data_IF_892943426188
#
_entry.id   IF_892943426188
#
_cell.length_a   1.000
_cell.length_b   1.000
_cell.length_c   1.000
_cell.angle_alpha   90.00
_cell.angle_beta   90.00
_cell.angle_gamma   90.00
#
_symmetry.space_group_name_H-M   'P 1'
#
loop_
_entity.id
_entity.type
_entity.pdbx_description
1 polymer ?
#
# COMPACT_ATOMS: atom_id res chain seq x y z
N UNK A 1 -12.96 15.75 -7.50
CA UNK A 1 -11.87 15.38 -7.68
C UNK A 1 -11.02 14.66 -8.44
N UNK A 2 -10.15 15.35 -9.34
CA UNK A 2 -9.85 14.80 -10.89
C UNK A 2 -9.91 13.35 -10.55
N UNK A 3 -8.60 12.74 -10.49
CA UNK A 3 -8.27 11.54 -10.37
C UNK A 3 -9.07 10.41 -9.68
N UNK A 4 -10.17 11.05 -9.43
CA UNK A 4 -11.67 9.88 -8.77
C UNK A 4 -12.37 9.91 -10.13
N UNK A 5 -12.53 10.92 -11.00
CA UNK A 5 -13.41 11.47 -12.19
C UNK A 5 -12.51 10.40 -13.23
N UNK A 6 -11.25 10.70 -13.60
CA UNK A 6 -10.27 9.87 -14.38
C UNK A 6 -10.68 8.43 -14.60
N UNK A 7 -10.46 7.83 -13.33
CA UNK A 7 -10.23 6.51 -12.94
C UNK A 7 -11.75 6.09 -13.27
N UNK A 8 -12.63 6.52 -12.51
CA UNK A 8 -13.85 6.00 -12.57
C UNK A 8 -14.47 5.95 -14.49
N UNK A 9 -14.08 6.95 -15.37
CA UNK A 9 -14.41 6.86 -16.22
C UNK A 9 -13.88 5.71 -17.59
N UNK A 10 -12.36 5.03 -16.48
CA UNK A 10 -11.65 4.54 -17.40
C UNK A 10 -11.99 2.92 -17.16
N UNK A 11 -12.98 2.67 -15.59
CA UNK A 11 -13.03 1.29 -15.67
C UNK A 11 -14.96 1.19 -16.07
N UNK A 12 -15.38 2.49 -15.72
CA UNK A 12 -17.33 2.00 -15.37
C UNK A 12 -17.40 1.19 -16.76
N UNK A 13 -17.21 1.34 -17.77
CA UNK A 13 -17.62 0.75 -19.25
C UNK A 13 -17.52 -1.06 -18.91
N UNK A 14 -16.41 -1.01 -18.36
CA UNK A 14 -16.28 -2.45 -17.79
C UNK A 14 -16.68 -3.19 -16.99
N UNK A 15 -16.76 -2.47 -15.89
CA UNK A 15 -17.60 -2.96 -14.96
C UNK A 15 -19.23 -2.99 -15.17
N UNK A 16 -19.88 -1.89 -16.04
CA UNK A 16 -21.53 -2.28 -16.18
C UNK A 16 -21.28 -3.36 -16.99
N UNK A 17 -20.46 -3.81 -18.13
CA UNK A 17 -20.31 -4.42 -18.99
C UNK A 17 -20.60 -5.66 -18.13
N UNK A 18 -19.96 -6.19 -16.71
CA UNK A 18 -19.67 -7.23 -15.92
C UNK A 18 -20.91 -7.10 -15.46
N UNK A 19 -21.79 -6.42 -14.91
CA UNK A 19 -22.95 -6.45 -13.90
C UNK A 19 -24.13 -6.87 -14.43
N UNK A 20 -24.19 -6.26 -15.97
CA UNK A 20 -25.20 -6.67 -17.57
C UNK A 20 -24.97 -8.53 -17.40
N UNK A 21 -23.96 -8.57 -17.21
CA UNK A 21 -23.35 -10.03 -18.49
C UNK A 21 -23.93 -10.84 -16.92
N UNK A 22 -23.50 -10.47 -15.56
CA UNK A 22 -23.83 -11.40 -14.08
C UNK A 22 -25.72 -11.32 -14.52
N UNK A 23 -26.15 -9.81 -14.79
CA UNK A 23 -27.61 -10.34 -14.42
C UNK A 23 -28.17 -11.55 -15.50
N UNK A 24 -27.99 -11.04 -16.46
CA UNK A 24 -28.72 -11.62 -17.82
C UNK A 24 -27.96 -13.40 -18.17
N UNK A 25 -27.25 -13.95 -17.16
CA UNK A 25 -26.94 -15.09 -16.79
C UNK A 25 -27.70 -15.79 -16.07
N UNK A 26 -29.00 -16.43 -16.57
CA UNK A 26 -29.88 -17.36 -15.92
C UNK A 26 -29.48 -18.69 -15.67
N UNK A 27 -28.49 -18.96 -17.00
CA UNK A 27 -27.59 -20.38 -16.84
C UNK A 27 -27.10 -20.48 -15.56
N UNK A 28 -27.41 -20.91 -14.31
CA UNK A 28 -26.61 -22.05 -13.33
C UNK A 28 -25.05 -21.84 -13.72
N UNK A 29 -24.15 -20.83 -14.08
CA UNK A 29 -22.90 -20.42 -14.79
C UNK A 29 -22.47 -20.11 -13.01
N UNK A 30 -22.96 -19.14 -12.16
CA UNK A 30 -22.71 -18.78 -11.45
C UNK A 30 -23.48 -19.13 -9.96
N UNK A 31 -22.80 -19.29 -8.78
CA UNK A 31 -23.89 -19.91 -7.99
C UNK A 31 -24.89 -18.73 -6.95
N UNK A 32 -25.96 -19.37 -7.06
CA UNK A 32 -27.24 -18.42 -7.02
C UNK A 32 -27.27 -17.30 -5.70
N UNK A 33 -26.64 -17.92 -4.83
CA UNK A 33 -26.52 -16.76 -3.52
C UNK A 33 -25.85 -15.66 -3.81
N UNK A 34 -24.42 -15.75 -4.59
CA UNK A 34 -23.54 -14.56 -4.71
C UNK A 34 -23.72 -14.06 -5.98
N UNK A 35 -24.28 -14.24 -6.43
CA UNK A 35 -24.97 -13.82 -7.63
C UNK A 35 -26.41 -12.61 -7.83
N UNK A 36 -27.18 -13.20 -6.83
CA UNK A 36 -27.76 -12.62 -5.75
C UNK A 36 -27.88 -11.39 -5.03
N UNK A 37 -26.52 -11.55 -4.21
CA UNK A 37 -25.98 -10.57 -3.26
C UNK A 37 -25.33 -9.59 -4.67
N UNK A 38 -25.00 -9.76 -5.51
CA UNK A 38 -24.42 -8.61 -6.61
C UNK A 38 -25.92 -8.06 -7.12
N UNK A 39 -26.44 -8.61 -6.87
CA UNK A 39 -27.75 -8.15 -8.27
C UNK A 39 -28.67 -6.93 -7.15
N UNK A 40 -28.47 -7.79 -5.91
CA UNK A 40 -29.67 -7.12 -5.18
C UNK A 40 -28.68 -5.96 -4.44
N UNK A 41 -27.37 -5.68 -4.51
CA UNK A 41 -26.67 -4.68 -4.16
C UNK A 41 -26.90 -3.49 -5.52
N UNK A 42 -26.65 -4.15 -6.78
CA UNK A 42 -26.33 -3.22 -7.74
C UNK A 42 -27.78 -2.74 -8.58
N UNK A 43 -28.35 -3.37 -8.15
CA UNK A 43 -29.58 -2.98 -9.53
C UNK A 43 -30.79 -2.67 -8.08
N UNK A 44 -31.33 -1.55 -8.83
CA UNK A 44 -32.69 -0.75 -8.26
C UNK A 44 -34.06 -1.06 -9.52
N UNK A 45 -34.69 -1.55 -9.47
CA UNK A 45 -35.90 -1.55 -10.51
C UNK A 45 -35.59 -2.13 -12.07
N UNK A 46 -34.55 -3.12 -11.96
CA UNK A 46 -34.37 -3.77 -13.31
C UNK A 46 -33.05 -2.92 -13.39
N UNK A 47 -33.13 -1.76 -13.37
CA UNK A 47 -31.52 -1.09 -13.46
C UNK A 47 -30.42 -0.83 -12.87
N UNK A 48 -29.44 -0.81 -13.11
CA UNK A 48 -28.17 -0.46 -12.61
C UNK A 48 -28.11 0.85 -11.52
N UNK A 49 -27.86 0.62 -10.78
CA UNK A 49 -27.66 1.72 -9.76
C UNK A 49 -26.12 2.58 -9.73
N UNK A 50 -26.25 3.60 -10.50
CA UNK A 50 -24.87 4.29 -11.27
C UNK A 50 -24.45 4.42 -9.93
N UNK A 51 -25.10 5.36 -8.31
CA UNK A 51 -24.65 5.57 -7.51
C UNK A 51 -23.75 4.69 -6.88
N UNK A 52 -24.52 3.25 -6.46
CA UNK A 52 -23.44 1.98 -6.14
C UNK A 52 -22.59 1.35 -6.72
N UNK A 53 -22.30 1.84 -7.86
CA UNK A 53 -20.80 1.56 -8.93
C UNK A 53 -19.92 2.29 -8.67
N UNK A 54 -20.70 3.97 -8.51
CA UNK A 54 -19.85 5.15 -8.13
C UNK A 54 -19.06 4.78 -7.46
N UNK A 55 -19.60 4.24 -6.15
CA UNK A 55 -19.41 3.88 -4.51
C UNK A 55 -18.29 2.88 -4.18
N UNK A 56 -18.72 1.74 -5.10
CA UNK A 56 -17.28 0.58 -5.50
C UNK A 56 -16.49 1.32 -6.26
N UNK A 57 -16.13 1.73 -7.33
CA UNK A 57 -15.26 2.03 -7.82
C UNK A 57 -14.16 3.03 -7.04
N UNK A 58 -14.68 4.45 -6.60
CA UNK A 58 -14.07 5.49 -6.50
C UNK A 58 -14.14 5.80 -4.85
N UNK A 59 -15.19 5.21 -3.74
CA UNK A 59 -15.24 5.21 -2.41
C UNK A 59 -13.71 5.45 -1.44
N UNK A 60 -13.82 5.65 -0.90
CA UNK A 60 -13.14 5.66 0.16
C UNK A 60 -13.03 4.54 0.96
N UNK A 61 -12.40 4.46 1.97
CA UNK A 61 -11.92 3.21 2.87
C UNK A 61 -13.36 2.99 3.39
N UNK A 62 -13.99 4.29 4.30
CA UNK A 62 -15.32 3.78 5.18
C UNK A 62 -16.66 3.53 4.34
N UNK A 63 -16.60 4.08 2.72
CA UNK A 63 -17.62 3.79 2.35
C UNK A 63 -16.80 2.42 1.44
N UNK A 64 -15.69 1.41 1.40
CA UNK A 64 -15.70 0.61 0.69
C UNK A 64 -15.87 -0.84 1.93
N UNK A 65 -15.65 -0.20 2.76
CA UNK A 65 -16.13 -0.94 4.41
C UNK A 65 -18.12 -1.33 4.78
N UNK A 66 -18.28 -0.37 3.75
CA UNK A 66 -20.11 -0.30 3.86
C UNK A 66 -20.22 -1.30 2.92
N UNK A 67 -19.73 -1.32 1.46
CA UNK A 67 -19.85 -1.99 0.63
C UNK A 67 -19.53 -3.43 1.20
N UNK A 68 -18.35 -3.94 1.29
CA UNK A 68 -18.47 -4.85 2.38
C UNK A 68 -19.39 -5.63 3.16
N UNK A 69 -20.04 -4.85 3.88
CA UNK A 69 -20.84 -5.38 5.24
C UNK A 69 -22.25 -5.25 4.41
N UNK A 70 -22.77 -4.58 3.28
CA UNK A 70 -23.65 -4.44 2.68
C UNK A 70 -23.76 -6.39 1.59
N UNK A 71 -22.75 -6.27 1.00
CA UNK A 71 -22.70 -7.63 0.10
C UNK A 71 -22.28 -8.35 0.54
N UNK A 72 -20.88 -8.76 1.67
CA UNK A 72 -20.30 -9.76 2.00
C UNK A 72 -19.53 -10.21 1.28
N UNK A 73 -18.98 -10.84 1.93
CA UNK A 73 -17.94 -12.35 1.41
C UNK A 73 -18.51 -13.30 0.45
N UNK A 74 -17.69 -13.27 -0.55
CA UNK A 74 -18.04 -14.05 -2.09
C UNK A 74 -17.29 -15.36 -1.77
N UNK A 75 -17.44 -15.94 -1.17
CA UNK A 75 -16.19 -17.24 -1.28
C UNK A 75 -15.81 -17.73 -2.18
N UNK A 76 -14.46 -17.94 -2.64
CA UNK A 76 -13.83 -18.72 -3.67
C UNK A 76 -13.85 -20.20 -3.88
N UNK A 77 -15.23 -20.90 -3.77
CA UNK A 77 -15.51 -22.19 -4.08
C UNK A 77 -15.53 -22.67 -5.05
N UNK A 78 -15.51 -23.96 -5.75
CA UNK A 78 -15.94 -24.74 -7.20
C UNK A 78 -16.83 -23.97 -7.73
N UNK A 79 -17.90 -23.53 -7.10
CA UNK A 79 -18.89 -23.70 -7.64
C UNK A 79 -19.08 -21.69 -8.09
N UNK A 80 -18.54 -20.92 -7.43
CA UNK A 80 -18.29 -19.83 -7.46
C UNK A 80 -17.12 -18.77 -8.17
N UNK A 81 -15.87 -19.97 -8.69
CA UNK A 81 -14.79 -20.23 -9.22
C UNK A 81 -15.18 -18.81 -10.97
N UNK A 82 -16.33 -18.89 -11.62
CA UNK A 82 -16.64 -18.28 -12.45
C UNK A 82 -16.86 -17.30 -12.41
N UNK A 83 -17.70 -16.46 -11.03
CA UNK A 83 -18.07 -14.77 -11.00
C UNK A 83 -16.90 -14.30 -10.60
N UNK A 84 -15.91 -14.91 -9.23
CA UNK A 84 -14.52 -14.64 -9.40
C UNK A 84 -13.42 -14.42 -10.80
N UNK A 85 -13.22 -15.49 -11.76
CA UNK A 85 -12.92 -14.95 -12.79
C UNK A 85 -13.27 -13.72 -13.58
N UNK A 86 -14.58 -13.98 -13.89
CA UNK A 86 -15.50 -12.27 -14.16
C UNK A 86 -14.51 -11.43 -13.70
N UNK A 87 -14.93 -10.94 -12.18
CA UNK A 87 -14.26 -9.54 -11.99
C UNK A 87 -12.42 -9.51 -11.82
N UNK A 88 -11.75 -11.23 -11.94
CA UNK A 88 -10.44 -10.99 -12.43
C UNK A 88 -10.33 -10.78 -13.11
N UNK A 89 -10.91 -10.99 -13.95
CA UNK A 89 -10.66 -10.31 -15.77
C UNK A 89 -10.57 -9.11 -15.93
N UNK A 90 -12.00 -8.43 -15.53
CA UNK A 90 -11.53 -6.98 -15.79
C UNK A 90 -10.28 -6.21 -15.01
N UNK A 91 -10.28 -6.37 -13.72
CA UNK A 91 -8.91 -6.22 -13.32
C UNK A 91 -7.72 -6.38 -14.50
N UNK A 92 -6.97 -7.66 -14.61
CA UNK A 92 -6.12 -8.05 -15.26
C UNK A 92 -6.00 -7.24 -16.78
N UNK A 93 -7.43 -7.20 -17.33
CA UNK A 93 -7.30 -6.00 -18.36
C UNK A 93 -6.76 -4.37 -17.57
N UNK A 94 -7.30 -4.13 -16.92
CA UNK A 94 -6.64 -2.62 -16.18
C UNK A 94 -5.11 -2.55 -16.67
N UNK A 95 -4.74 -3.80 -15.63
CA UNK A 95 -3.39 -3.94 -15.11
C UNK A 95 -2.39 -3.79 -16.25
N UNK A 96 -2.89 -4.55 -17.41
CA UNK A 96 -2.60 -5.13 -18.85
C UNK A 96 -2.26 -3.40 -19.21
N UNK A 97 -3.43 -2.74 -19.34
CA UNK A 97 -2.99 -1.39 -20.43
C UNK A 97 -2.45 -0.64 -19.95
N UNK A 98 -2.20 0.26 -20.98
CA UNK A 98 -1.09 1.28 -20.72
C UNK A 98 -1.38 2.20 -19.27
N UNK A 99 -3.64 2.31 -19.43
CA UNK A 99 -3.79 3.27 -17.88
C UNK A 99 -3.50 2.66 -16.48
N UNK A 100 -3.44 1.15 -16.55
CA UNK A 100 -2.74 0.60 -15.31
C UNK A 100 -1.36 0.80 -14.96
N UNK A 101 -0.49 1.19 -16.05
CA UNK A 101 0.51 1.63 -16.15
C UNK A 101 0.97 2.73 -15.66
N UNK A 102 0.31 3.83 -15.94
CA UNK A 102 0.27 5.20 -15.85
C UNK A 102 -0.45 5.60 -14.76
N UNK A 103 -1.10 4.61 -13.94
CA UNK A 103 -2.15 5.00 -12.57
C UNK A 103 -1.29 5.33 -11.50
N UNK A 104 -0.42 4.37 -11.68
CA UNK A 104 1.14 4.51 -10.23
C UNK A 104 1.86 5.88 -10.66
N UNK A 105 2.01 6.21 -11.70
CA UNK A 105 2.55 7.42 -11.91
C UNK A 105 1.76 8.99 -11.38
N UNK A 106 0.49 9.14 -11.77
CA UNK A 106 -0.81 10.02 -11.67
C UNK A 106 -0.97 9.44 -9.76
N UNK A 107 -0.61 8.51 -9.07
CA UNK A 107 -0.93 8.55 -7.77
C UNK A 107 0.56 9.22 -6.95
N UNK A 108 1.58 8.97 -7.70
CA UNK A 108 2.85 9.97 -7.46
C UNK A 108 3.36 9.09 -6.56
N UNK A 109 3.17 7.55 -5.78
CA UNK A 109 3.90 6.55 -5.17
C UNK A 109 5.19 6.30 -5.49
N UNK A 110 6.42 6.84 -5.55
CA UNK A 110 7.47 6.29 -5.41
C UNK A 110 8.34 4.97 -4.73
N UNK A 111 7.86 5.16 -3.53
CA UNK A 111 8.39 4.13 -2.62
C UNK A 111 7.07 3.24 -1.74
N UNK A 112 7.16 1.72 -1.91
CA UNK A 112 6.64 1.23 -1.37
C UNK A 112 6.13 1.53 -0.43
N UNK A 113 4.50 1.79 0.02
CA UNK A 113 3.83 2.31 1.00
C UNK A 113 3.49 1.33 2.50
N UNK A 114 4.03 -0.51 1.92
CA UNK A 114 4.28 -0.66 3.41
C UNK A 114 5.24 -1.19 4.08
N UNK A 115 6.42 -0.66 2.79
CA UNK A 115 7.54 -1.26 3.89
C UNK A 115 8.44 0.15 3.87
N UNK A 116 8.04 0.75 3.34
CA UNK A 116 9.10 1.95 2.85
C UNK A 116 10.45 1.88 2.66
N UNK A 117 10.51 0.39 1.96
CA UNK A 117 12.01 0.54 1.51
C UNK A 117 12.55 0.04 0.16
N UNK A 118 11.34 -0.04 -0.51
CA UNK A 118 11.88 -0.65 -2.06
C UNK A 118 11.07 0.66 -2.83
N UNK A 119 11.80 1.12 -3.76
CA UNK A 119 11.38 2.14 -5.02
C UNK A 119 10.08 1.29 -5.87
N UNK A 120 9.33 1.79 -6.57
CA UNK A 120 7.95 1.26 -6.94
C UNK A 120 7.97 2.07 -8.40
N UNK A 121 8.47 2.74 -9.08
CA UNK A 121 8.93 3.55 -10.10
C UNK A 121 8.33 3.37 -11.03
N UNK A 122 7.61 3.92 -11.74
CA UNK A 122 6.50 3.52 -13.02
C UNK A 122 7.43 4.36 -14.41
N UNK A 123 8.16 3.59 -15.09
CA UNK A 123 8.94 3.87 -16.16
C UNK A 123 7.68 4.61 -17.36
N UNK A 124 7.83 5.59 -18.11
CA UNK A 124 7.23 5.96 -19.65
C UNK A 124 7.06 5.65 -20.38
N UNK A 125 8.17 4.10 -20.63
CA UNK A 125 7.67 3.70 -21.63
C UNK A 125 7.69 2.12 -21.61
N UNK A 126 7.23 1.20 -21.71
CA UNK A 126 7.64 -0.40 -21.78
C UNK A 126 8.28 -0.68 -20.80
N UNK A 127 8.21 -0.29 -19.34
CA UNK A 127 9.14 -0.86 -18.68
C UNK A 127 8.64 -0.97 -17.28
N UNK A 128 8.94 -0.77 -15.95
CA UNK A 128 8.65 -1.13 -14.89
C UNK A 128 7.52 -0.91 -14.44
N UNK A 129 6.24 -0.95 -13.42
CA UNK A 129 5.67 -0.07 -13.14
C UNK A 129 5.20 -1.33 -10.97
N UNK A 130 4.72 -0.35 -10.55
CA UNK A 130 4.45 -1.06 -9.14
C UNK A 130 3.47 -2.14 -9.19
N UNK A 131 3.30 -2.89 -8.60
CA UNK A 131 2.35 -3.86 -7.97
C UNK A 131 1.40 -3.55 -7.82
N UNK A 132 -0.29 -3.83 -7.54
CA UNK A 132 -1.45 -3.47 -6.96
C UNK A 132 -2.12 -4.67 -5.96
N UNK A 133 -1.34 -4.81 -4.82
CA UNK A 133 -2.20 -5.12 -3.80
C UNK A 133 -3.88 -4.27 -3.81
N UNK A 134 -4.24 -5.68 -3.92
CA UNK A 134 -5.89 -5.50 -2.83
C UNK A 134 -6.23 -5.66 -1.46
N UNK A 135 -5.97 -4.39 -0.95
CA UNK A 135 -6.42 -4.30 0.77
C UNK A 135 -6.96 -5.38 0.91
N UNK A 136 -8.76 -5.14 0.48
CA UNK A 136 -9.61 -6.08 0.92
C UNK A 136 -9.13 -7.17 -0.43
N UNK A 137 -8.81 -8.44 0.12
CA UNK A 137 -8.50 -9.32 -1.02
C UNK A 137 -9.69 -9.91 -2.14
N UNK A 138 -9.00 -9.91 -3.27
CA UNK A 138 -10.47 -10.27 -4.46
C UNK A 138 -10.76 -11.17 -4.24
N UNK A 139 -9.78 -12.07 -3.31
CA UNK A 139 -10.05 -13.89 -3.20
C UNK A 139 -11.70 -13.80 -2.50
N UNK A 140 -11.97 -12.98 -1.68
CA UNK A 140 -13.10 -12.67 -0.86
C UNK A 140 -13.84 -11.75 -1.24
N UNK A 141 -13.53 -10.54 -1.70
CA UNK A 141 -14.31 -9.04 -2.16
C UNK A 141 -14.09 -9.09 -3.87
N UNK A 142 -14.04 -9.52 -4.65
CA UNK A 142 -14.06 -9.69 -6.09
C UNK A 142 -14.41 -8.54 -6.80
N UNK A 143 -15.58 -8.03 -6.19
CA UNK A 143 -16.81 -7.08 -6.23
C UNK A 143 -15.29 -5.63 -6.41
N UNK A 144 -14.57 -5.40 -5.67
CA UNK A 144 -13.85 -4.83 -5.02
C UNK A 144 -12.21 -4.75 -5.98
N UNK A 145 -12.37 -5.41 -7.14
CA UNK A 145 -11.23 -5.95 -7.47
C UNK A 145 -10.50 -4.60 -8.42
N UNK A 146 -11.47 -3.76 -9.04
CA UNK A 146 -11.51 -2.74 -9.58
C UNK A 146 -11.59 -0.87 -8.90
N UNK A 147 -11.42 -1.03 -7.34
CA UNK A 147 -11.93 -0.13 -6.72
C UNK A 147 -10.47 0.72 -6.17
N UNK A 148 -10.73 1.95 -6.84
CA UNK A 148 -9.65 2.73 -6.68
C UNK A 148 -8.56 2.93 -5.47
N UNK A 149 -9.59 3.23 -4.25
CA UNK A 149 -8.67 2.59 -3.12
C UNK A 149 -8.38 1.55 -2.54
N UNK A 150 -8.70 0.61 -2.96
CA UNK A 150 -8.65 -0.87 -2.65
C UNK A 150 -6.90 -1.11 -3.44
N UNK A 151 -6.99 -0.33 -4.29
CA UNK A 151 -5.90 -0.73 -5.18
C UNK A 151 -4.48 -0.17 -4.77
N UNK A 152 -3.85 -0.80 -3.89
CA UNK A 152 -2.65 -0.33 -2.81
C UNK A 152 -0.99 -0.43 -4.14
N UNK A 153 -0.45 0.61 -4.73
CA UNK A 153 0.93 0.44 -4.92
C UNK A 153 1.60 0.39 -4.41
N UNK A 154 2.60 -1.13 -4.47
CA UNK A 154 3.38 -1.41 -3.68
C UNK A 154 4.19 -2.52 -4.31
N UNK A 155 5.60 -2.72 -3.66
CA UNK A 155 6.63 -3.86 -3.64
C UNK A 155 6.21 -5.46 -4.20
N UNK A 156 6.63 -5.88 -5.52
CA UNK A 156 6.56 -7.43 -5.10
C UNK A 156 7.03 -8.06 -4.11
N UNK A 157 7.59 -7.96 -2.81
CA UNK A 157 8.24 -8.37 -1.91
C UNK A 157 6.59 -8.39 -0.59
N UNK A 158 6.59 -7.28 -0.52
CA UNK A 158 4.81 -7.09 0.14
C UNK A 158 3.69 -7.44 -0.57
N UNK A 159 3.51 -7.32 -1.78
CA UNK A 159 2.73 -7.40 -1.83
C UNK A 159 2.07 -9.44 -1.85
N UNK A 160 2.99 -10.09 -2.01
CA UNK A 160 3.28 -11.66 -2.10
C UNK A 160 3.41 -12.13 -0.76
N UNK A 161 4.17 -11.03 0.83
CA UNK A 161 3.90 -11.20 1.92
C UNK A 161 2.33 -11.42 2.50
N UNK A 162 1.82 -10.16 1.94
CA UNK A 162 0.02 -9.97 2.79
C UNK A 162 -0.69 -10.77 1.53
N UNK A 163 -0.19 -11.01 0.49
CA UNK A 163 -0.67 -12.41 0.11
C UNK A 163 -2.54 -12.14 0.12
N UNK A 164 -3.32 -13.21 0.09
CA UNK A 164 -5.44 -13.24 0.50
C UNK A 164 -5.11 -12.66 2.33
N UNK A 165 -4.20 -11.79 2.88
CA UNK A 165 -4.50 -11.66 4.27
C UNK A 165 -6.10 -10.91 4.30
N UNK A 166 -7.03 -11.21 5.47
CA UNK A 166 -8.50 -10.61 5.15
C UNK A 166 -7.96 -9.07 6.52
N UNK A 167 -7.84 -8.12 5.77
CA UNK A 167 -7.76 -7.07 6.52
C UNK A 167 -8.81 -5.77 6.68
N UNK A 168 -10.11 -6.88 6.44
CA UNK A 168 -11.37 -6.45 7.05
C UNK A 168 -11.93 -6.85 8.40
N UNK A 169 -11.65 -8.49 8.17
CA UNK A 169 -12.30 -9.04 9.25
C UNK A 169 -11.40 -9.08 10.49
N UNK A 170 -9.85 -8.69 10.45
CA UNK A 170 -8.87 -8.61 11.19
C UNK A 170 -8.72 -7.23 11.54
N UNK A 171 -8.77 -6.09 11.30
CA UNK A 171 -8.40 -4.87 11.01
C UNK A 171 -6.73 -4.52 11.17
N UNK A 172 -5.79 -5.66 10.65
CA UNK A 172 -4.95 -6.40 11.35
C UNK A 172 -3.52 -5.23 10.20
N UNK A 173 -3.58 -4.80 9.36
CA UNK A 173 -2.89 -3.76 9.07
C UNK A 173 -3.13 -2.38 8.62
N UNK A 174 -2.15 -1.35 8.80
CA UNK A 174 -2.33 -0.36 8.60
C UNK A 174 -2.78 -0.17 6.71
N UNK A 175 -3.44 0.96 6.50
CA UNK A 175 -4.16 1.07 5.85
C UNK A 175 -3.38 2.56 5.30
N UNK A 176 -2.39 2.42 4.07
CA UNK A 176 -1.48 3.24 3.48
C UNK A 176 -2.25 4.32 3.03
N UNK A 177 -3.46 4.81 2.75
CA UNK A 177 -3.67 6.14 1.77
C UNK A 177 -4.32 7.18 3.27
N UNK A 178 -4.68 6.51 4.33
CA UNK A 178 -5.08 7.23 6.10
C UNK A 178 -3.85 7.02 6.79
N UNK A 179 -3.68 5.87 6.85
CA UNK A 179 -2.64 5.65 8.59
C UNK A 179 -0.72 5.71 8.27
N UNK A 180 -0.39 5.77 9.08
CA UNK A 180 1.27 6.23 9.14
C UNK A 180 1.25 5.81 10.50
N UNK A 181 2.84 5.02 9.89
CA UNK A 181 3.58 4.80 11.39
C UNK A 181 4.05 6.33 12.51
N UNK A 182 4.07 7.87 12.30
CA UNK A 182 4.19 8.74 12.68
C UNK A 182 5.77 8.73 12.90
N UNK A 183 6.20 10.06 13.80
CA UNK A 183 7.12 10.31 14.74
C UNK A 183 7.30 9.26 16.01
N UNK A 184 6.24 8.41 16.11
CA UNK A 184 6.14 8.11 17.33
C UNK A 184 6.35 6.47 17.70
N UNK A 185 6.33 6.17 16.23
CA UNK A 185 6.33 4.50 15.71
C UNK A 185 8.42 4.49 15.57
N UNK A 186 9.27 4.06 15.79
CA UNK A 186 10.61 4.28 14.59
C UNK A 186 11.60 2.90 15.23
N UNK A 187 12.18 2.30 14.61
CA UNK A 187 13.38 1.48 14.74
C UNK A 187 14.33 1.86 15.62
N UNK A 188 15.15 1.02 16.69
CA UNK A 188 15.63 0.73 17.73
C UNK A 188 16.59 -0.82 17.50
N UNK A 189 17.53 -0.63 17.69
CA UNK A 189 18.26 -1.79 17.17
C UNK A 189 18.49 -2.10 19.33
N UNK A 190 18.34 -3.67 19.09
CA UNK A 190 18.37 -4.40 20.34
C UNK A 190 19.79 -5.28 20.38
N UNK A 191 20.56 -4.97 21.09
CA UNK A 191 21.97 -5.61 21.36
C UNK A 191 22.46 -5.72 22.75
N UNK A 192 23.01 -7.00 22.58
CA UNK A 192 23.93 -6.67 24.53
C UNK A 192 25.29 -6.11 24.45
N UNK A 193 25.96 -5.65 22.79
CA UNK A 193 27.31 -5.57 22.54
C UNK A 193 27.27 -4.02 22.27
N UNK A 194 28.17 -3.34 22.88
CA UNK A 194 27.93 -1.82 23.18
C UNK A 194 28.78 -1.61 21.44
N UNK A 195 29.59 -2.21 21.15
CA UNK A 195 30.15 -1.56 19.48
C UNK A 195 29.41 -1.32 18.34
N UNK A 196 28.30 -2.37 18.65
CA UNK A 196 26.58 -1.65 18.11
C UNK A 196 26.14 -0.80 17.98
N UNK A 197 26.77 0.08 18.52
CA UNK A 197 25.94 2.08 18.81
C UNK A 197 27.26 2.29 18.54
N UNK A 198 28.23 2.09 18.08
CA UNK A 198 29.45 3.00 17.79
C UNK A 198 29.43 2.15 16.37
N UNK A 199 28.90 1.66 15.51
CA UNK A 199 28.88 1.59 14.64
C UNK A 199 29.77 0.42 13.81
N UNK A 200 30.72 -0.38 15.03
CA UNK A 200 31.81 -0.85 14.76
C UNK A 200 31.56 -2.60 14.95
N UNK A 201 30.41 -3.00 15.08
CA UNK A 201 29.99 -4.15 14.95
C UNK A 201 28.49 -4.45 14.11
N UNK A 202 27.91 -5.26 13.40
CA UNK A 202 26.66 -5.07 13.34
C UNK A 202 25.85 -6.35 13.76
N UNK A 203 26.03 -6.91 15.30
CA UNK A 203 25.59 -8.19 15.45
C UNK A 203 24.13 -7.91 16.43
N UNK A 204 23.40 -6.85 16.00
CA UNK A 204 22.14 -6.36 16.27
C UNK A 204 20.83 -6.68 15.67
N UNK A 205 19.79 -6.98 16.13
CA UNK A 205 18.33 -6.90 15.62
C UNK A 205 17.84 -5.91 15.54
N UNK A 206 17.30 -4.85 14.59
CA UNK A 206 16.41 -4.00 14.18
C UNK A 206 14.40 -4.35 15.02
N UNK A 207 14.01 -3.53 15.39
CA UNK A 207 12.96 -3.93 16.22
C UNK A 207 12.17 -2.56 16.11
N UNK A 208 10.53 -3.01 15.39
CA UNK A 208 9.57 -1.81 15.82
C UNK A 208 9.14 -1.26 17.16
N UNK A 209 9.55 -0.25 17.50
CA UNK A 209 9.54 0.47 19.27
C UNK A 209 8.09 1.67 18.70
N UNK A 210 7.17 2.01 19.51
CA UNK A 210 6.69 2.68 19.81
C UNK A 210 6.80 3.88 21.46
N UNK A 211 6.20 4.86 21.35
CA UNK A 211 6.34 5.51 22.50
C UNK A 211 5.69 5.13 23.48
N UNK A 212 5.31 5.90 24.53
CA UNK A 212 3.97 5.12 25.67
C UNK A 212 2.70 5.79 25.09
N UNK A 213 2.97 7.35 24.50
CA UNK A 213 1.72 7.80 24.18
C UNK A 213 0.83 7.35 22.90
N UNK A 214 1.12 6.32 22.51
CA UNK A 214 0.97 5.89 21.22
C UNK A 214 -0.55 5.11 21.71
N UNK A 215 -1.71 4.92 20.69
CA UNK A 215 -2.85 4.46 20.97
C UNK A 215 -2.73 2.97 20.85
N UNK A 216 -3.40 2.12 21.83
CA UNK A 216 -2.92 0.67 21.79
C UNK A 216 -3.74 0.28 20.51
N UNK A 217 -4.30 0.54 19.86
CA UNK A 217 -5.06 0.07 18.30
C UNK A 217 -4.03 0.33 17.68
N UNK A 218 -3.17 1.29 17.16
CA UNK A 218 -2.22 1.49 16.44
C UNK A 218 -0.95 0.86 16.83
N UNK A 219 -0.39 0.19 17.75
CA UNK A 219 0.28 -0.26 18.22
C UNK A 219 0.17 -1.75 17.74
N UNK A 220 -0.87 -2.04 17.94
CA UNK A 220 -1.63 -3.63 17.68
C UNK A 220 -1.29 -3.61 15.78
N UNK A 221 -1.67 -2.65 15.11
CA UNK A 221 -2.07 -2.65 14.13
C UNK A 221 -0.70 -3.19 13.40
N UNK A 222 0.11 -1.68 13.59
CA UNK A 222 2.04 -1.96 13.43
C UNK A 222 2.73 -3.31 13.64
N UNK A 223 2.32 -4.02 14.82
CA UNK A 223 2.77 -4.85 15.03
C UNK A 223 2.38 -6.04 14.25
N UNK A 224 1.11 -6.32 13.63
CA UNK A 224 0.60 -6.89 13.22
C UNK A 224 0.79 -6.32 11.58
N UNK A 225 1.18 -5.52 11.17
CA UNK A 225 1.72 -4.97 9.99
C UNK A 225 3.24 -5.49 9.89
N UNK A 226 3.93 -5.60 10.53
CA UNK A 226 5.19 -5.38 10.59
C UNK A 226 5.41 -7.56 10.23
N UNK A 227 4.41 -8.20 11.35
CA UNK A 227 4.59 -9.53 11.65
C UNK A 227 4.06 -10.09 9.92
N UNK A 228 3.04 -9.73 9.14
CA UNK A 228 2.32 -10.27 8.04
C UNK A 228 3.26 -9.77 6.60
N UNK A 229 4.27 -8.53 7.18
CA UNK A 229 4.95 -7.80 6.00
C UNK A 229 5.94 -8.16 6.46
N UNK A 230 6.62 -9.31 7.68
CA UNK A 230 7.68 -9.59 7.66
C UNK A 230 8.59 -8.07 7.59
N UNK A 231 7.95 -6.80 8.00
CA UNK A 231 9.18 -5.83 8.11
C UNK A 231 10.07 -5.49 8.95
N UNK A 232 10.33 -6.08 10.34
CA UNK A 232 11.90 -6.42 11.07
C UNK A 232 12.48 -7.67 10.29
N UNK A 233 11.94 -8.61 10.03
CA UNK A 233 13.00 -9.39 9.00
C UNK A 233 13.37 -8.70 7.96
N UNK A 234 12.77 -8.47 6.76
CA UNK A 234 13.52 -7.41 5.95
C UNK A 234 14.63 -6.20 6.48
N UNK A 235 14.14 -5.20 7.34
CA UNK A 235 15.14 -4.23 7.72
C UNK A 235 16.21 -5.34 8.25
N UNK A 236 16.45 -5.78 9.23
CA UNK A 236 17.32 -7.23 9.59
C UNK A 236 18.56 -7.39 8.29
N UNK A 237 17.88 -7.72 7.36
CA UNK A 237 18.80 -8.18 6.14
C UNK A 237 19.85 -6.57 5.89
N UNK A 238 19.72 -5.51 6.43
CA UNK A 238 20.38 -4.08 6.17
C UNK A 238 21.15 -4.17 7.27
N UNK A 239 21.55 -4.33 8.74
CA UNK A 239 22.40 -4.30 9.57
C UNK A 239 23.86 -3.84 9.14
N UNK A 240 24.14 -4.37 8.20
CA UNK A 240 25.69 -3.31 7.81
C UNK A 240 25.16 -2.13 7.46
N UNK A 241 24.28 -1.86 6.54
CA UNK A 241 24.01 -0.10 6.60
C UNK A 241 23.56 0.45 7.41
N UNK A 242 22.49 0.07 8.49
CA UNK A 242 22.69 0.59 10.05
C UNK A 242 23.92 1.10 10.22
N UNK A 243 24.77 0.07 10.76
CA UNK A 243 26.17 0.20 11.01
C UNK A 243 26.69 1.11 10.71
N UNK A 244 26.50 1.68 9.60
CA UNK A 244 27.56 2.32 8.25
C UNK A 244 26.83 4.03 9.17
N UNK A 245 25.45 3.92 8.84
CA UNK A 245 24.69 5.30 9.40
C UNK A 245 25.04 5.41 11.40
N UNK A 246 25.28 4.38 12.03
CA UNK A 246 25.40 4.58 13.66
C UNK A 246 26.60 5.28 13.38
N UNK A 247 27.43 4.76 12.59
CA UNK A 247 28.99 5.42 12.69
C UNK A 247 29.32 6.96 12.03
N UNK A 248 28.35 6.70 10.98
CA UNK A 248 28.69 8.12 10.36
C UNK A 248 27.98 9.74 11.25
N UNK A 249 27.45 9.08 12.24
CA UNK A 249 26.80 9.83 13.52
C UNK A 249 28.01 10.58 14.35
N UNK A 250 29.25 9.75 14.66
CA UNK A 250 30.20 9.68 15.05
C UNK A 250 31.08 10.65 14.58
N UNK A 251 31.66 10.05 13.33
CA UNK A 251 32.24 10.95 12.52
C UNK A 251 31.64 12.23 11.95
N UNK A 252 30.63 12.42 11.94
CA UNK A 252 30.22 13.99 10.98
C UNK A 252 29.12 14.62 11.90
N UNK A 253 30.28 15.21 12.89
CA UNK A 253 29.82 16.23 14.22
C UNK A 253 29.14 16.95 14.00
N UNK A 254 28.66 18.33 14.48
CA UNK A 254 28.15 19.65 14.13
C UNK A 254 29.04 20.43 13.93
N UNK A 255 29.99 20.33 14.82
CA UNK A 255 31.62 21.04 13.87
C UNK A 255 32.14 20.83 13.14
N UNK A 256 32.00 19.43 12.20
CA UNK A 256 32.51 18.91 10.88
C UNK A 256 31.10 19.85 9.84
N UNK A 257 29.88 19.86 10.09
CA UNK A 257 28.92 19.65 9.36
C UNK A 257 28.61 21.58 9.28
N UNK A 258 29.00 21.99 10.37
CA UNK A 258 29.71 23.30 10.45
C UNK A 258 30.92 23.98 9.51
N UNK A 259 31.88 22.99 9.56
CA UNK A 259 33.06 23.48 8.52
C UNK A 259 32.37 23.15 7.20
N UNK A 260 31.99 22.49 7.13
CA UNK A 260 31.04 21.76 5.48
C UNK A 260 30.53 23.39 4.83
N UNK A 261 29.79 24.00 6.22
CA UNK A 261 29.02 25.23 5.51
C UNK A 261 29.96 26.45 4.74
N UNK A 262 31.03 26.86 6.23
CA UNK A 262 31.62 27.37 6.16
C UNK A 262 32.66 27.44 4.65
N UNK A 263 33.39 26.24 4.48
CA UNK A 263 33.82 26.08 3.25
C UNK A 263 33.57 26.10 1.94
N UNK A 264 31.90 25.59 2.21
CA UNK A 264 31.13 26.02 0.74
C UNK A 264 30.13 26.48 0.76
N UNK A 265 30.29 28.24 0.76
CA UNK A 265 29.29 28.67 1.10
C UNK A 265 28.38 28.84 -0.23
N UNK A 266 27.42 28.71 0.22
CA UNK A 266 25.95 28.97 -1.10
C UNK A 266 26.27 27.24 -1.73
N UNK A 267 26.76 26.26 -1.36
CA UNK A 267 26.29 24.84 -1.60
C UNK A 267 24.97 23.96 -0.96
N UNK A 268 25.37 24.75 0.18
CA UNK A 268 24.62 24.09 0.85
C UNK A 268 23.49 25.43 1.93
N UNK A 269 22.29 25.19 2.14
CA UNK A 269 21.07 26.39 2.90
C UNK A 269 21.45 26.43 4.32
N UNK A 270 21.62 24.91 4.89
CA UNK A 270 21.40 24.81 6.39
C UNK A 270 22.29 23.82 6.66
N UNK A 271 22.36 23.37 8.20
CA UNK A 271 22.89 22.51 8.40
C UNK A 271 22.34 21.26 8.38
N UNK A 272 20.96 21.40 8.33
CA UNK A 272 19.81 19.89 8.17
C UNK A 272 20.40 19.74 6.59
N UNK A 273 20.32 20.40 5.80
CA UNK A 273 21.11 19.92 4.64
C UNK A 273 22.22 19.38 4.43
N UNK A 274 22.97 19.62 4.98
CA UNK A 274 24.44 19.58 5.07
C UNK A 274 24.18 17.57 5.86
N UNK A 275 23.73 18.10 6.56
CA UNK A 275 23.24 16.42 7.53
C UNK A 275 22.63 15.31 7.01
N UNK A 276 21.69 15.62 6.04
CA UNK A 276 20.38 14.82 4.77
C UNK A 276 21.83 14.38 3.63
N UNK A 277 22.87 15.19 3.03
CA UNK A 277 23.37 14.47 2.43
C UNK A 277 24.26 13.58 3.18
N UNK A 278 25.36 13.85 4.03
CA UNK A 278 26.11 13.07 4.42
C UNK A 278 25.47 11.47 4.94
N UNK A 279 24.44 11.98 5.80
CA UNK A 279 23.48 10.52 6.21
C UNK A 279 22.59 9.98 5.23
N UNK A 280 22.64 10.43 3.67
CA UNK A 280 21.67 10.18 2.42
C UNK A 280 20.17 9.87 3.39
N UNK A 281 20.18 11.35 3.77
CA UNK A 281 18.69 11.31 4.12
C UNK A 281 17.70 12.00 3.76
N UNK A 282 18.34 12.53 2.36
CA UNK A 282 17.41 13.22 0.92
C UNK A 282 16.11 12.97 0.40
N UNK A 283 15.26 11.80 1.10
CA UNK A 283 14.06 11.24 1.14
C UNK A 283 13.11 11.82 1.93
N UNK A 284 13.39 12.76 2.70
CA UNK A 284 12.48 13.34 3.68
C UNK A 284 11.75 14.18 2.49
N UNK A 285 10.42 13.78 2.23
CA UNK A 285 9.86 14.60 1.19
C UNK A 285 8.62 15.87 2.07
N UNK A 286 9.08 16.50 2.71
CA UNK A 286 8.50 17.79 2.94
C UNK A 286 8.48 18.61 2.23
N UNK A 287 9.00 18.86 0.56
CA UNK A 287 8.78 19.52 -0.64
C UNK A 287 8.08 19.16 -1.60
N UNK A 288 7.63 18.15 -1.67
CA UNK A 288 6.98 17.88 -3.08
C UNK A 288 5.29 18.35 -2.81
N UNK A 289 4.89 19.31 -2.82
CA UNK A 289 3.67 20.00 -3.00
C UNK A 289 3.14 19.49 -4.15
#
# INVERSE_FOLDING_TARGET
>A
DKNKNEFYDDVKESYLKLLNKIKKNEKKIYNIENRNKIIDYFYEDDKICENKVIEVITGDHKALEKVIKEIGVLEKNKDDKKLHDEFESIYNNFTNREFGRTWGKKIGVEICPYCNRSFIYTTPKKGTWPQYDHYYPKSKYPYLALSMYNLIPCCPVCNNAKNAEDTFDNKSLLYPFEEEYGYDIFFEIETDEQLCYLGLSNDFNIKIKSKENVEEDLKQKVQNSSKILHIEELYNLHNDYVSKLLRSKYIFTDEYCQSLLDTYPGWFFDMNEVKNQLYFNSLQKEEWG
#
